data_IF_746486372847
#
_entry.id   IF_746486372847
#
_cell.length_a   1.000
_cell.length_b   1.000
_cell.length_c   1.000
_cell.angle_alpha   90.00
_cell.angle_beta   90.00
_cell.angle_gamma   90.00
#
_symmetry.space_group_name_H-M   'P 1'
#
loop_
_entity.id
_entity.type
_entity.pdbx_description
1 polymer ?
#
# COMPACT_ATOMS: atom_id res chain seq x y z
N UNK A 1 -12.35 3.68 -5.88
CA UNK A 1 -12.92 3.19 -4.59
C UNK A 1 -13.20 4.45 -3.59
N UNK A 2 -12.68 3.86 -2.56
CA UNK A 2 -12.82 5.77 -1.46
C UNK A 2 -11.77 6.64 -2.01
N UNK A 3 -11.65 8.00 -2.04
CA UNK A 3 -11.07 8.96 -2.56
C UNK A 3 -9.62 8.68 -1.98
N UNK A 4 -9.48 8.37 -0.96
CA UNK A 4 -7.99 7.86 -0.50
C UNK A 4 -7.16 6.97 -0.95
N UNK A 5 -8.23 6.05 -1.42
CA UNK A 5 -7.45 4.51 -2.28
C UNK A 5 -7.27 4.82 -3.38
N UNK A 6 -7.86 5.55 -4.12
CA UNK A 6 -7.94 6.25 -5.49
C UNK A 6 -6.56 7.20 -5.12
N UNK A 7 -6.29 7.85 -4.49
CA UNK A 7 -5.01 9.01 -4.43
C UNK A 7 -3.90 7.86 -4.29
N UNK A 8 -3.54 6.86 -3.59
CA UNK A 8 -2.72 5.80 -2.93
C UNK A 8 -2.38 4.95 -4.67
N UNK A 9 -3.75 4.78 -5.44
CA UNK A 9 -3.10 3.83 -6.35
C UNK A 9 -2.63 4.41 -7.42
N UNK A 10 -3.38 6.25 -7.40
CA UNK A 10 -2.37 7.10 -8.35
C UNK A 10 -0.78 7.64 -8.34
N UNK A 11 -0.55 7.32 -7.09
CA UNK A 11 1.17 7.67 -6.57
C UNK A 11 1.25 6.19 -7.67
N UNK A 12 0.88 4.67 -7.21
CA UNK A 12 1.70 3.84 -7.99
C UNK A 12 1.45 3.55 -9.21
N UNK A 13 0.41 3.77 -9.99
CA UNK A 13 0.12 3.99 -11.37
C UNK A 13 1.60 4.93 -12.19
N UNK A 14 2.26 6.04 -11.37
CA UNK A 14 3.08 6.94 -11.65
C UNK A 14 4.45 6.27 -11.39
N UNK A 15 4.63 5.39 -11.04
CA UNK A 15 5.97 5.01 -10.53
C UNK A 15 6.43 4.03 -10.81
N UNK A 16 7.61 3.40 -11.83
CA UNK A 16 7.98 2.50 -12.44
C UNK A 16 8.06 1.21 -11.06
N UNK A 17 7.92 0.31 -11.58
CA UNK A 17 8.00 -0.38 -10.50
C UNK A 17 8.21 -1.80 -11.09
N UNK A 18 9.19 -2.20 -11.21
CA UNK A 18 9.52 -3.71 -11.79
C UNK A 18 9.82 -4.67 -10.80
N UNK A 19 9.33 -5.64 -11.12
CA UNK A 19 9.29 -6.71 -10.06
C UNK A 19 8.64 -6.62 -9.17
N UNK A 20 7.42 -6.26 -8.79
CA UNK A 20 6.59 -5.75 -7.68
C UNK A 20 5.61 -6.36 -8.18
N UNK A 21 5.03 -6.76 -6.68
CA UNK A 21 3.76 -7.24 -6.45
C UNK A 21 2.54 -6.34 -5.94
N UNK A 22 1.43 -5.95 -6.66
CA UNK A 22 0.55 -5.25 -5.70
C UNK A 22 -0.36 -6.07 -5.74
N UNK A 23 -0.71 -5.69 -3.85
CA UNK A 23 -1.61 -6.47 -3.47
C UNK A 23 -2.82 -5.21 -2.81
N UNK A 24 -3.89 -5.47 -3.38
CA UNK A 24 -5.23 -5.06 -2.77
C UNK A 24 -6.31 -5.70 -2.24
N UNK A 25 -6.93 -5.23 -0.97
CA UNK A 25 -7.81 -5.71 -0.33
C UNK A 25 -8.60 -4.31 0.93
N UNK A 26 -9.61 -5.48 0.81
CA UNK A 26 -11.17 -4.56 1.20
C UNK A 26 -10.89 -4.48 2.92
N UNK A 27 -11.18 -4.07 3.66
CA UNK A 27 -11.41 -3.93 5.03
C UNK A 27 -12.27 -5.11 5.60
N UNK A 28 -11.98 -6.01 6.59
CA UNK A 28 -12.51 -7.34 6.99
C UNK A 28 -12.74 -8.68 5.80
N UNK A 29 -11.84 -8.28 5.13
CA UNK A 29 -11.96 -9.79 4.31
C UNK A 29 -10.95 -11.00 4.98
N UNK A 30 -11.58 -12.34 5.07
CA UNK A 30 -11.32 -13.16 5.85
C UNK A 30 -10.30 -13.67 5.64
N UNK A 31 -9.69 -13.71 4.23
CA UNK A 31 -8.46 -14.65 4.09
C UNK A 31 -7.90 -13.84 2.72
N UNK A 32 -7.40 -12.65 3.32
CA UNK A 32 -6.06 -11.74 2.25
C UNK A 32 -5.40 -12.58 1.88
N UNK A 33 -4.61 -12.02 0.50
CA UNK A 33 -3.98 -12.46 -0.04
C UNK A 33 -2.31 -12.58 1.24
N UNK A 34 -1.66 -13.56 1.34
CA UNK A 34 -0.16 -13.50 2.69
C UNK A 34 0.53 -12.43 2.57
N UNK A 35 0.78 -11.39 1.83
CA UNK A 35 1.16 -10.14 1.84
C UNK A 35 0.87 -9.01 2.36
N UNK A 36 -0.67 -9.31 2.67
CA UNK A 36 -1.93 -8.36 3.05
C UNK A 36 -2.13 -8.77 4.79
N UNK A 37 -1.60 -9.74 4.83
CA UNK A 37 -2.22 -10.51 6.16
C UNK A 37 -1.20 -9.69 7.05
N UNK A 38 -2.28 -9.14 8.45
CA UNK A 38 -1.56 -8.37 9.23
C UNK A 38 -0.81 -7.07 9.33
N UNK A 39 -1.74 -6.08 7.74
CA UNK A 39 -1.20 -4.77 7.68
C UNK A 39 -2.91 -4.32 7.11
N UNK A 40 -3.61 -3.95 8.56
CA UNK A 40 -4.43 -3.61 8.43
C UNK A 40 -5.17 -2.00 7.60
N UNK A 41 -5.70 -1.34 7.68
CA UNK A 41 -6.22 -0.19 7.56
C UNK A 41 -5.92 1.03 9.13
N UNK A 42 -5.22 1.95 9.28
CA UNK A 42 -5.00 2.63 10.56
C UNK A 42 -5.97 3.68 10.13
N UNK A 43 -6.62 4.05 11.17
CA UNK A 43 -7.83 5.14 11.79
C UNK A 43 -8.78 4.89 10.49
N UNK A 44 -9.12 3.64 10.29
CA UNK A 44 -10.42 3.90 9.10
C UNK A 44 -10.16 4.52 7.65
N UNK A 45 -8.96 4.59 7.81
CA UNK A 45 -8.39 5.13 6.07
C UNK A 45 -7.81 4.30 5.19
N UNK A 46 -7.87 4.31 3.97
CA UNK A 46 -6.97 3.59 2.97
C UNK A 46 -5.55 3.81 3.46
N UNK A 47 -4.61 2.72 3.66
CA UNK A 47 -3.27 2.11 4.11
C UNK A 47 -2.65 1.66 3.33
N UNK A 48 -1.35 2.02 2.95
CA UNK A 48 -0.31 1.82 1.77
C UNK A 48 1.08 0.92 3.09
N UNK A 49 1.37 0.21 2.62
CA UNK A 49 2.33 -0.83 3.19
C UNK A 49 3.83 -0.97 2.08
N UNK A 50 4.71 -0.38 1.96
CA UNK A 50 5.54 -0.45 1.04
C UNK A 50 6.77 -1.85 1.86
N UNK A 51 6.65 -3.24 1.11
CA UNK A 51 8.12 -4.19 1.50
C UNK A 51 8.44 -4.53 0.85
N UNK A 52 10.50 -4.46 1.12
CA UNK A 52 11.37 -4.62 0.53
C UNK A 52 12.15 -5.81 1.59
N UNK A 53 12.58 -6.82 1.15
CA UNK A 53 13.64 -7.55 1.52
C UNK A 53 13.10 -8.43 2.97
N UNK A 54 11.60 -8.61 2.92
CA UNK A 54 10.85 -9.45 4.07
C UNK A 54 10.53 -8.10 5.20
N UNK A 55 11.15 -7.03 4.61
CA UNK A 55 10.38 -6.28 5.90
C UNK A 55 9.85 -4.90 5.32
N UNK A 56 8.61 -4.47 5.61
CA UNK A 56 7.47 -3.70 5.50
C UNK A 56 7.87 -2.11 6.06
N UNK A 57 7.78 -0.62 5.32
CA UNK A 57 7.76 0.17 6.02
C UNK A 57 6.15 0.00 7.45
N UNK A 58 6.86 1.73 7.41
CA UNK A 58 5.46 1.99 8.29
C UNK A 58 4.43 2.44 7.64
N UNK A 59 3.63 2.05 8.34
CA UNK A 59 1.92 2.20 7.42
C UNK A 59 1.90 3.87 7.29
N UNK A 60 1.50 4.22 5.89
CA UNK A 60 1.51 5.33 5.27
C UNK A 60 -0.32 5.34 4.75
N UNK A 61 -0.38 6.71 5.03
CA UNK A 61 -2.16 6.99 4.77
C UNK A 61 -2.23 8.50 3.49
N UNK A 62 -1.12 8.96 2.92
CA UNK A 62 -1.28 9.83 2.27
C UNK A 62 -0.05 9.71 0.99
N UNK A 63 -0.66 10.11 0.39
CA UNK A 63 -0.35 9.78 -1.56
C UNK A 63 2.09 10.37 -1.03
N UNK A 64 1.56 11.62 -0.98
CA UNK A 64 3.64 12.18 -0.91
C UNK A 64 4.62 11.03 -0.57
N UNK A 65 3.74 10.65 1.34
CA UNK A 65 4.56 9.64 1.87
C UNK A 65 4.44 8.47 0.91
N UNK A 66 3.70 8.11 0.38
CA UNK A 66 3.87 6.73 -0.39
C UNK A 66 5.12 7.13 -1.36
N UNK A 67 4.66 7.79 -2.06
CA UNK A 67 5.32 8.50 -3.81
C UNK A 67 6.72 8.52 -3.07
N UNK A 68 7.29 8.73 -2.10
CA UNK A 68 8.89 8.98 -1.55
C UNK A 68 9.20 7.10 -1.02
N UNK A 69 8.29 6.80 -0.31
CA UNK A 69 8.61 5.08 -0.25
C UNK A 69 8.74 4.63 -1.92
N UNK A 70 8.06 4.60 -2.53
CA UNK A 70 8.40 3.83 -4.11
C UNK A 70 9.36 4.09 -4.28
N UNK A 71 9.83 5.53 -4.44
CA UNK A 71 11.42 6.39 -4.92
C UNK A 71 12.96 5.47 -4.58
N UNK A 72 12.46 5.39 -3.09
CA UNK A 72 13.71 5.12 -2.64
C UNK A 72 14.40 3.59 -2.65
N UNK A 73 14.29 2.96 -3.89
CA UNK A 73 13.92 1.57 -4.51
C UNK A 73 14.22 0.66 -5.20
#
# INVERSE_FOLDING_TARGET
>A
GAADTDELWGEVARAYLPHRVLVATEPGEADPPAPARARPPVDGRATAYVCRNFTCSAPVTRADELARLLRDG
#
